data_IF_437416909540
#
_entry.id   IF_437416909540
#
_cell.length_a   1.000
_cell.length_b   1.000
_cell.length_c   1.000
_cell.angle_alpha   90.00
_cell.angle_beta   90.00
_cell.angle_gamma   90.00
#
_symmetry.space_group_name_H-M   'P 1'
#
loop_
_entity.id
_entity.type
_entity.pdbx_description
1 polymer ?
#
# COMPACT_ATOMS: atom_id res chain seq x y z
N UNK A 1 -15.24 19.72 11.48
CA UNK A 1 -15.08 18.67 11.24
C UNK A 1 -14.16 18.58 9.93
N UNK A 2 -14.53 19.15 8.86
CA UNK A 2 -13.73 19.46 7.65
C UNK A 2 -11.99 19.55 7.80
N UNK A 3 -12.08 20.85 8.68
CA UNK A 3 -10.80 21.42 8.92
C UNK A 3 -9.86 20.04 9.72
N UNK A 4 -10.55 19.65 10.73
CA UNK A 4 -9.24 18.21 10.93
C UNK A 4 -9.21 16.78 10.92
N UNK A 5 -10.00 17.33 9.72
CA UNK A 5 -9.51 15.75 8.31
C UNK A 5 -8.21 16.47 7.71
N UNK A 6 -8.23 17.89 6.89
CA UNK A 6 -7.73 18.08 5.94
C UNK A 6 -6.11 18.36 7.06
N UNK A 7 -5.90 19.26 8.06
CA UNK A 7 -4.83 18.71 9.01
C UNK A 7 -4.24 17.04 9.25
N UNK A 8 -5.05 16.40 9.69
CA UNK A 8 -4.38 15.22 9.36
C UNK A 8 -3.89 14.55 8.09
N UNK A 9 -4.92 14.93 6.77
CA UNK A 9 -4.04 14.56 5.89
C UNK A 9 -2.84 15.45 5.26
N UNK A 10 -2.54 16.43 5.66
CA UNK A 10 -1.23 17.24 5.63
C UNK A 10 -0.41 16.44 6.03
N UNK A 11 -0.21 16.63 7.25
CA UNK A 11 0.40 15.78 8.19
C UNK A 11 1.03 14.45 7.79
N UNK A 12 0.00 13.27 6.96
CA UNK A 12 0.15 12.21 6.59
C UNK A 12 0.82 12.72 4.93
N UNK A 13 0.49 13.64 4.36
CA UNK A 13 1.37 13.81 3.26
C UNK A 13 3.03 14.25 3.87
N UNK A 14 2.89 14.68 4.62
CA UNK A 14 4.27 15.30 4.90
C UNK A 14 5.19 13.98 5.17
N UNK A 15 4.62 13.02 6.13
CA UNK A 15 5.53 12.11 6.22
C UNK A 15 5.59 10.88 4.91
N UNK A 16 4.63 11.06 4.35
CA UNK A 16 4.94 9.95 2.85
C UNK A 16 6.11 10.89 2.19
N UNK A 17 6.13 12.22 1.97
CA UNK A 17 7.38 13.08 1.21
C UNK A 17 8.44 12.59 1.95
N UNK A 18 8.36 12.68 3.38
CA UNK A 18 9.67 12.64 4.51
C UNK A 18 10.37 11.25 4.56
N UNK A 19 9.15 9.86 4.69
CA UNK A 19 9.49 8.63 4.99
C UNK A 19 9.22 7.68 4.26
N UNK A 20 8.26 8.18 3.47
CA UNK A 20 7.83 7.37 2.15
C UNK A 20 6.70 6.23 2.68
N UNK A 21 6.44 6.38 3.96
CA UNK A 21 5.00 5.29 4.81
C UNK A 21 4.88 6.63 5.28
N UNK A 22 3.20 6.29 5.80
CA UNK A 22 2.76 6.44 6.84
C UNK A 22 1.51 5.57 7.36
N UNK A 23 1.31 5.20 8.72
CA UNK A 23 0.18 4.92 9.47
C UNK A 23 -1.34 5.13 9.57
N UNK A 24 -2.19 3.95 9.18
CA UNK A 24 -3.34 5.01 9.32
C UNK A 24 -4.23 3.81 9.90
N UNK A 25 -3.87 4.49 11.91
CA UNK A 25 -5.01 3.59 12.38
C UNK A 25 -6.33 3.50 12.27
N UNK A 26 -7.45 2.45 12.25
CA UNK A 26 -8.46 1.97 11.78
C UNK A 26 -9.33 2.73 10.92
N UNK A 27 -8.62 2.15 9.80
CA UNK A 27 -9.07 2.30 8.53
C UNK A 27 -10.38 1.50 8.22
N UNK A 28 -10.15 0.29 8.70
CA UNK A 28 -11.00 -0.92 8.80
C UNK A 28 -11.44 -0.94 10.36
N UNK A 29 -12.72 -1.23 10.46
CA UNK A 29 -13.97 -2.14 11.74
C UNK A 29 -13.48 -3.17 11.42
N UNK A 30 -13.64 -3.99 12.84
CA UNK A 30 -13.91 -5.21 13.30
C UNK A 30 -15.00 -6.23 12.32
N UNK A 31 -15.80 -5.90 11.59
CA UNK A 31 -16.67 -6.50 10.81
C UNK A 31 -16.14 -6.35 9.84
N UNK A 32 -15.75 -5.57 8.77
CA UNK A 32 -15.15 -5.50 7.58
C UNK A 32 -14.03 -6.52 7.57
N UNK A 33 -12.85 -6.41 8.27
CA UNK A 33 -12.06 -7.23 8.52
C UNK A 33 -12.30 -8.64 8.38
N UNK A 34 -13.47 -8.81 8.98
CA UNK A 34 -13.65 -10.44 9.54
C UNK A 34 -14.36 -11.24 7.90
N UNK A 35 -15.26 -10.15 7.11
CA UNK A 35 -15.78 -10.01 5.81
C UNK A 35 -14.65 -10.10 5.01
N UNK A 36 -13.64 -9.53 4.57
CA UNK A 36 -12.49 -9.35 3.88
C UNK A 36 -11.32 -10.42 4.21
N UNK A 37 -11.38 -11.33 5.48
CA UNK A 37 -11.00 -12.61 5.81
C UNK A 37 -11.77 -13.85 5.48
N UNK A 38 -12.88 -13.86 5.49
CA UNK A 38 -13.66 -14.97 4.61
C UNK A 38 -13.66 -14.89 3.18
N UNK A 39 -14.05 -13.61 2.62
CA UNK A 39 -13.65 -13.55 1.63
C UNK A 39 -12.30 -13.78 0.90
N UNK A 40 -10.78 -13.79 1.32
CA UNK A 40 -10.11 -14.27 0.66
C UNK A 40 -10.12 -15.52 0.77
N UNK A 41 -10.55 -16.25 1.82
CA UNK A 41 -10.01 -17.88 2.68
C UNK A 41 -11.00 -18.39 1.62
N UNK A 42 -12.39 -18.16 0.52
CA UNK A 42 -13.23 -18.94 -0.60
C UNK A 42 -12.30 -18.19 -1.71
N UNK A 43 -11.26 -17.60 -1.65
CA UNK A 43 -10.43 -17.42 -3.34
C UNK A 43 -9.81 -19.01 -3.65
N UNK A 44 -10.31 -18.78 -4.99
CA UNK A 44 -9.57 -19.80 -5.61
C UNK A 44 -8.53 -19.25 -6.91
N UNK A 45 -7.55 -19.38 -6.82
CA UNK A 45 -6.16 -19.24 -8.12
C UNK A 45 -6.97 -18.99 -9.41
N UNK A 46 -6.93 -18.11 -9.83
CA UNK A 46 -6.88 -17.89 -11.52
C UNK A 46 -5.87 -17.26 -12.08
N UNK A 47 -5.32 -17.65 -13.15
CA UNK A 47 -4.62 -17.05 -14.41
C UNK A 47 -3.04 -16.86 -13.44
N UNK A 48 -2.66 -15.90 -13.01
CA UNK A 48 -1.03 -15.50 -12.50
C UNK A 48 -1.53 -15.19 -10.87
N UNK A 49 -2.36 -16.04 -10.26
CA UNK A 49 -2.26 -16.03 -8.86
C UNK A 49 -1.61 -17.26 -8.91
N UNK A 50 -0.80 -16.99 -8.00
CA UNK A 50 -0.64 -18.39 -7.00
C UNK A 50 -0.70 -18.78 -5.48
N UNK A 51 -0.39 -20.08 -5.02
CA UNK A 51 -0.12 -20.23 -3.90
C UNK A 51 0.98 -21.04 -2.96
N UNK A 52 0.98 -21.27 -1.84
CA UNK A 52 2.29 -21.92 -1.80
C UNK A 52 2.28 -20.97 -0.28
N UNK A 53 3.62 -21.07 0.27
CA UNK A 53 4.31 -20.01 1.75
C UNK A 53 3.33 -19.05 1.50
N UNK A 54 3.29 -18.54 0.73
CA UNK A 54 2.20 -17.10 0.49
C UNK A 54 1.63 -17.29 -0.76
N UNK A 55 0.02 -17.10 -0.71
CA UNK A 55 -0.98 -16.80 -1.60
C UNK A 55 -1.22 -15.66 -2.36
N UNK A 56 -1.43 -15.09 -3.18
CA UNK A 56 -0.92 -14.03 -3.83
C UNK A 56 -2.46 -13.70 -5.20
N UNK A 57 -3.39 -13.50 -4.81
CA UNK A 57 -4.58 -13.19 -5.72
C UNK A 57 -4.80 -11.42 -6.11
N UNK A 58 -4.57 -11.86 -7.63
CA UNK A 58 -4.56 -10.72 -8.49
C UNK A 58 -5.80 -9.84 -8.81
N UNK A 59 -6.16 -8.74 -9.17
CA UNK A 59 -7.14 -8.13 -10.09
C UNK A 59 -8.22 -8.58 -9.88
N UNK A 60 -8.70 -7.96 -7.60
CA UNK A 60 -9.75 -8.78 -7.52
C UNK A 60 -11.20 -7.93 -7.49
N UNK A 61 -11.06 -6.59 -7.75
CA UNK A 61 -12.18 -5.80 -8.00
C UNK A 61 -12.48 -6.00 -9.88
N UNK A 62 -12.05 -6.89 -10.13
CA UNK A 62 -12.74 -7.91 -11.37
C UNK A 62 -12.94 -8.83 -11.05
N UNK A 63 -13.79 -9.30 -10.06
CA UNK A 63 -13.91 -11.03 -9.64
C UNK A 63 -15.21 -10.85 -9.19
N UNK A 64 -15.85 -9.84 -8.01
CA UNK A 64 -16.92 -9.75 -7.59
C UNK A 64 -17.00 -8.27 -7.05
N UNK A 65 -18.07 -8.10 -7.15
CA UNK A 65 -18.25 -6.51 -6.48
C UNK A 65 -18.77 -6.14 -5.12
N UNK A 66 -18.12 -7.18 -4.50
CA UNK A 66 -18.05 -7.16 -2.99
C UNK A 66 -16.53 -6.55 -2.54
N UNK A 67 -15.25 -6.12 -3.38
CA UNK A 67 -14.30 -5.49 -3.35
C UNK A 67 -13.82 -4.38 -3.41
N UNK A 68 -15.25 -3.80 -4.33
CA UNK A 68 -15.12 -2.45 -5.03
C UNK A 68 -15.28 -1.26 -3.49
N UNK A 69 -16.25 -1.74 -2.44
CA UNK A 69 -16.35 -0.49 -1.34
C UNK A 69 -14.91 -0.27 -1.29
N UNK A 70 -14.02 -1.27 -1.04
CA UNK A 70 -12.33 -1.11 -0.25
C UNK A 70 -11.65 -0.33 -1.16
N UNK A 71 -11.55 0.04 -2.28
CA UNK A 71 -11.03 1.20 -3.53
C UNK A 71 -11.42 2.66 -2.81
N UNK A 72 -11.99 2.63 -1.91
CA UNK A 72 -12.42 4.32 -2.07
C UNK A 72 -12.59 3.99 -0.60
N UNK A 73 -11.70 3.98 0.36
CA UNK A 73 -11.66 4.09 1.75
C UNK A 73 -11.38 5.61 2.05
N UNK A 74 -12.55 6.09 3.53
CA UNK A 74 -12.02 7.29 3.95
C UNK A 74 -10.66 7.19 4.82
N UNK A 75 -10.16 8.31 4.45
CA UNK A 75 -8.62 8.33 5.40
C UNK A 75 -7.49 7.98 3.98
N UNK A 76 -8.08 6.82 3.18
CA UNK A 76 -7.02 6.42 2.30
C UNK A 76 -7.29 7.03 0.92
N UNK A 77 -8.53 7.44 0.88
CA UNK A 77 -8.67 8.23 -0.78
C UNK A 77 -8.21 9.44 -0.37
N UNK A 78 -8.13 9.94 0.46
CA UNK A 78 -7.98 11.65 0.54
C UNK A 78 -6.40 11.86 0.51
N UNK A 79 -6.07 10.82 1.33
CA UNK A 79 -4.00 10.51 1.18
C UNK A 79 -3.89 10.45 -0.43
N UNK A 80 -4.40 9.80 -0.99
CA UNK A 80 -3.77 9.12 -1.55
C UNK A 80 -4.24 10.25 -3.27
N UNK A 81 -5.26 11.17 -3.08
CA UNK A 81 -5.95 12.49 -3.93
C UNK A 81 -5.10 13.13 -4.07
N UNK A 82 -4.19 13.25 -2.61
CA UNK A 82 -3.12 14.73 -2.15
C UNK A 82 -2.05 14.73 -2.44
N UNK A 83 -1.91 13.22 -2.55
CA UNK A 83 0.06 12.59 -3.10
C UNK A 83 -0.03 12.29 -4.63
N UNK A 84 -0.93 12.13 -5.21
CA UNK A 84 -0.78 11.92 -6.41
C UNK A 84 -2.04 12.33 -7.68
N UNK A 85 -2.55 13.39 -6.77
CA UNK A 85 -3.74 14.31 -7.26
C UNK A 85 -4.94 13.66 -7.61
N UNK A 86 -6.08 14.43 -8.01
CA UNK A 86 -7.27 14.06 -7.59
C UNK A 86 -7.79 13.49 -9.18
N UNK A 87 -7.05 13.30 -10.47
CA UNK A 87 -7.04 12.22 -11.53
C UNK A 87 -6.27 10.78 -11.26
N UNK A 88 -6.07 10.60 -9.94
CA UNK A 88 -5.33 9.58 -9.66
C UNK A 88 -6.27 7.91 -9.86
N UNK A 89 -5.97 6.99 -9.76
CA UNK A 89 -6.75 5.77 -10.36
C UNK A 89 -6.30 4.53 -9.43
N UNK A 90 -7.17 3.88 -9.65
CA UNK A 90 -6.39 2.21 -9.11
C UNK A 90 -6.21 1.47 -10.56
N UNK A 91 -4.78 0.79 -10.45
CA UNK A 91 -4.17 0.08 -11.21
C UNK A 91 -4.24 -1.68 -10.85
N UNK A 92 -4.78 -1.66 -9.39
CA UNK A 92 -4.30 -3.17 -8.83
C UNK A 92 -5.19 -3.17 -7.62
N UNK A 93 -5.44 -4.28 -7.11
CA UNK A 93 -6.16 -4.28 -5.80
C UNK A 93 -5.81 -6.56 -5.87
N UNK A 94 -5.06 -6.55 -4.74
CA UNK A 94 -4.74 -7.56 -4.47
C UNK A 94 -5.01 -7.89 -3.36
N UNK A 95 -4.86 -9.48 -2.92
CA UNK A 95 -5.24 -10.32 -1.18
C UNK A 95 -3.66 -11.09 -1.52
N UNK A 96 -2.77 -10.81 -0.15
CA UNK A 96 -2.04 -11.45 0.26
C UNK A 96 -2.36 -12.55 1.34
N UNK A 97 -1.84 -13.68 1.57
CA UNK A 97 -2.01 -14.18 2.67
C UNK A 97 -0.68 -15.18 2.85
N UNK A 98 -0.28 -14.80 4.25
CA UNK A 98 1.59 -15.97 4.41
C UNK A 98 0.76 -16.51 4.85
N UNK A 99 1.65 -17.80 4.97
CA UNK A 99 1.06 -18.87 5.45
C UNK A 99 2.83 -19.21 6.72
N UNK A 100 2.39 -20.60 7.99
CA UNK A 100 3.81 -20.41 8.76
C UNK A 100 4.51 -20.73 7.51
N UNK A 101 5.84 -20.35 7.95
CA UNK A 101 7.59 -20.69 7.17
C UNK A 101 7.57 -19.31 6.42
N UNK A 102 6.51 -18.86 6.17
CA UNK A 102 7.03 -17.37 5.35
C UNK A 102 7.67 -16.35 5.98
N UNK A 103 8.82 -15.84 5.12
CA UNK A 103 10.00 -15.05 5.96
C UNK A 103 9.99 -13.87 5.73
N UNK A 104 9.38 -13.47 4.36
CA UNK A 104 9.20 -12.40 3.44
C UNK A 104 10.31 -12.85 2.80
N UNK A 105 10.48 -11.53 2.19
CA UNK A 105 11.12 -11.26 0.53
C UNK A 105 12.27 -10.05 0.94
N UNK A 106 13.50 -10.43 0.23
CA UNK A 106 14.37 -9.71 0.09
C UNK A 106 14.26 -7.97 -0.10
N UNK A 107 15.31 -7.25 0.16
CA UNK A 107 14.67 -5.63 0.09
C UNK A 107 14.53 -5.51 -1.08
N UNK A 108 13.31 -4.76 -1.09
CA UNK A 108 12.82 -4.20 -3.02
C UNK A 108 12.25 -3.19 -3.28
N UNK A 109 11.88 -2.86 -4.32
CA UNK A 109 10.95 -1.86 -4.28
C UNK A 109 9.94 -2.34 -5.38
N UNK A 110 9.04 -1.68 -4.89
CA UNK A 110 7.47 -2.39 -6.17
C UNK A 110 7.67 -1.66 -7.26
N UNK A 111 7.76 -0.48 -7.19
CA UNK A 111 7.85 0.04 -9.08
C UNK A 111 9.14 1.04 -8.45
N UNK A 112 9.90 1.46 -10.08
CA UNK A 112 10.75 2.71 -10.17
C UNK A 112 10.67 2.71 -11.73
N UNK A 113 9.70 3.45 -11.88
CA UNK A 113 9.60 4.13 -13.47
C UNK A 113 11.08 4.42 -13.96
N UNK A 114 11.94 4.86 -13.62
CA UNK A 114 12.59 5.24 -14.09
C UNK A 114 14.06 5.90 -13.65
N UNK A 115 15.62 5.32 -13.37
CA UNK A 115 16.63 5.61 -12.34
C UNK A 115 17.00 6.54 -12.75
N UNK A 116 17.20 7.61 -11.83
CA UNK A 116 17.53 9.09 -11.97
C UNK A 116 18.88 9.50 -11.42
N UNK A 117 19.41 10.20 -12.16
CA UNK A 117 20.97 10.91 -12.03
C UNK A 117 21.24 11.41 -10.47
N UNK A 118 22.12 11.25 -9.54
CA UNK A 118 22.81 11.57 -8.23
C UNK A 118 22.28 13.17 -8.66
N UNK A 119 22.51 13.65 -9.53
CA UNK A 119 23.31 15.37 -9.48
C UNK A 119 21.52 15.82 -9.16
N UNK A 120 20.44 14.97 -9.82
CA UNK A 120 18.95 15.44 -9.69
C UNK A 120 18.33 15.56 -8.35
N UNK A 121 18.63 14.42 -7.93
CA UNK A 121 18.21 14.24 -6.09
C UNK A 121 18.91 15.10 -5.14
N UNK A 122 20.32 15.37 -5.71
CA UNK A 122 21.08 16.46 -4.94
C UNK A 122 20.62 17.76 -5.15
N UNK A 123 19.93 17.78 -5.79
CA UNK A 123 18.90 19.13 -6.06
C UNK A 123 18.24 19.59 -5.18
N UNK A 124 18.32 20.44 -4.29
CA UNK A 124 17.30 20.59 -2.94
C UNK A 124 15.81 21.40 -3.93
N UNK A 125 15.95 22.04 -4.78
CA UNK A 125 14.84 22.26 -5.48
C UNK A 125 14.11 21.61 -6.07
N UNK A 126 14.45 20.38 -6.06
CA UNK A 126 13.97 19.20 -7.03
C UNK A 126 13.12 17.92 -5.70
N UNK A 127 12.13 17.47 -6.39
CA UNK A 127 10.92 17.04 -5.27
C UNK A 127 10.56 16.14 -6.47
N UNK A 128 10.79 14.79 -6.13
CA UNK A 128 10.88 13.13 -6.58
C UNK A 128 9.29 13.23 -6.19
N UNK A 129 8.68 13.60 -7.79
CA UNK A 129 6.95 12.69 -7.49
C UNK A 129 6.54 11.66 -7.36
N UNK A 130 5.46 11.57 -6.68
CA UNK A 130 5.42 10.07 -6.00
C UNK A 130 4.35 9.59 -7.37
N UNK A 131 4.96 9.11 -7.86
CA UNK A 131 4.12 8.05 -8.94
C UNK A 131 3.20 7.27 -8.89
N UNK A 132 3.49 6.38 -7.65
CA UNK A 132 2.27 5.37 -7.15
C UNK A 132 2.29 5.17 -5.53
N UNK A 133 1.15 4.99 -5.20
CA UNK A 133 0.95 4.89 -3.59
C UNK A 133 0.44 3.39 -3.44
N UNK A 134 1.01 3.01 -2.41
CA UNK A 134 0.36 1.49 -2.12
C UNK A 134 -0.43 1.54 -1.27
N UNK A 135 -1.78 1.12 -0.36
CA UNK A 135 -2.05 1.26 0.09
C UNK A 135 -2.61 -0.42 0.83
N UNK A 136 -1.44 -0.53 1.92
CA UNK A 136 -1.29 -1.79 2.62
C UNK A 136 -2.58 -2.05 3.87
N UNK A 137 -3.72 -2.81 3.67
CA UNK A 137 -4.88 -3.28 4.65
C UNK A 137 -4.45 -4.53 5.42
N UNK A 138 -3.84 -4.61 6.81
CA UNK A 138 -3.39 -5.06 7.16
C UNK A 138 -5.01 -5.61 8.17
N UNK A 139 -5.26 -7.24 8.28
CA UNK A 139 -6.00 -7.94 8.32
C UNK A 139 -6.29 -8.78 9.63
N UNK A 140 -4.90 -8.74 10.05
CA UNK A 140 -4.31 -9.31 11.37
C UNK A 140 -3.78 -8.11 12.27
N UNK A 141 -3.70 -8.65 13.61
CA UNK A 141 -2.66 -7.55 14.33
C UNK A 141 -1.23 -8.22 13.95
N UNK A 142 -0.80 -7.49 12.92
CA UNK A 142 0.53 -8.03 13.19
C UNK A 142 1.46 -7.30 14.60
N UNK A 143 2.55 -8.78 14.47
CA UNK A 143 3.53 -9.07 15.40
C UNK A 143 4.55 -9.22 14.62
N UNK A 144 5.84 -9.62 15.19
CA UNK A 144 6.97 -9.83 14.74
C UNK A 144 6.83 -11.35 14.60
N UNK A 145 6.00 -12.42 14.80
CA UNK A 145 5.79 -13.74 14.78
C UNK A 145 5.55 -13.98 13.13
N UNK A 146 4.34 -12.75 12.86
CA UNK A 146 3.88 -12.93 11.44
C UNK A 146 3.83 -11.94 10.11
N UNK A 147 6.02 -12.20 10.27
CA UNK A 147 6.74 -11.58 9.40
C UNK A 147 6.28 -10.00 9.03
N UNK A 148 6.47 -9.03 9.34
CA UNK A 148 5.98 -7.65 9.01
C UNK A 148 6.78 -7.33 8.08
N UNK A 149 5.99 -6.58 7.30
CA UNK A 149 6.90 -6.15 6.41
C UNK A 149 7.42 -4.41 6.82
N UNK A 150 8.73 -4.95 6.53
CA UNK A 150 9.57 -4.03 7.29
C UNK A 150 10.00 -3.05 6.41
N UNK A 151 10.00 -1.38 6.57
CA UNK A 151 10.69 0.04 5.60
C UNK A 151 11.46 0.45 6.13
N UNK A 152 12.54 0.64 4.97
CA UNK A 152 13.86 1.61 5.51
C UNK A 152 13.23 3.14 5.31
N UNK A 153 12.68 3.98 6.18
CA UNK A 153 12.57 5.17 6.22
C UNK A 153 13.53 5.99 5.19
N UNK A 154 12.64 6.88 4.43
CA UNK A 154 12.90 7.79 3.41
C UNK A 154 13.90 6.69 2.33
N UNK A 155 13.68 5.72 1.67
CA UNK A 155 14.45 4.70 1.21
C UNK A 155 13.79 4.60 -0.63
N UNK A 156 12.34 5.27 -0.33
CA UNK A 156 11.74 6.29 -1.58
C UNK A 156 12.19 6.94 -2.33
N UNK A 157 12.98 8.13 -2.06
CA UNK A 157 13.84 9.21 -2.41
C UNK A 157 15.55 8.14 -3.49
N UNK A 158 15.28 7.28 -3.20
CA UNK A 158 16.60 6.84 -3.27
C UNK A 158 16.77 6.70 -5.35
N UNK A 159 16.09 6.83 -6.01
CA UNK A 159 15.79 6.40 -7.44
C UNK A 159 16.83 5.88 -8.06
N UNK A 160 16.70 4.48 -7.65
CA UNK A 160 17.33 3.42 -8.31
C UNK A 160 16.86 2.12 -7.30
N UNK A 161 17.20 1.15 -7.92
CA UNK A 161 16.90 -0.56 -6.74
C UNK A 161 17.92 -0.38 -5.68
N UNK A 162 17.91 -1.36 -4.59
CA UNK A 162 18.49 -1.57 -3.60
C UNK A 162 19.88 -1.72 -4.22
#
# INVERSE_FOLDING_TARGET
MPEFIASHTAERLQALHQQGFVLLPGVLDAPRIAALRTAIDALRPIHWDYQGSLDHYKCLFNRDPFWLPYLDLPQVIELAEAALGEDCHVIGQTAWRCHPGFVGSELHLDHLPMALPPSLLDDPAFELPMQICTAQLYLDDIDAELAPTRVIPGSHRAGRPP
#
